data_IF_620758318466
#
_entry.id   IF_620758318466
#
_cell.length_a   1.000
_cell.length_b   1.000
_cell.length_c   1.000
_cell.angle_alpha   90.00
_cell.angle_beta   90.00
_cell.angle_gamma   90.00
#
_symmetry.space_group_name_H-M   'P 1'
#
loop_
_entity.id
_entity.type
_entity.pdbx_description
1 polymer ?
#
# COMPACT_ATOMS: atom_id res chain seq x y z
N UNK A 1 9.28 -5.32 11.99
CA UNK A 1 8.26 -4.10 12.05
C UNK A 1 7.43 -4.44 11.16
N UNK A 2 5.99 -4.26 12.62
CA UNK A 2 4.86 -4.02 12.21
C UNK A 2 4.20 -2.77 12.25
N UNK A 3 2.86 -2.82 11.08
CA UNK A 3 1.89 -1.75 10.57
C UNK A 3 0.90 -2.42 10.65
N UNK A 4 -0.12 -1.11 11.43
CA UNK A 4 -1.31 -1.17 11.08
C UNK A 4 -2.04 -0.19 10.51
N UNK A 5 -2.78 -0.62 8.91
CA UNK A 5 -3.69 0.39 8.26
C UNK A 5 -5.08 0.52 8.94
N UNK A 6 -5.43 1.20 9.04
CA UNK A 6 -7.44 1.20 9.06
C UNK A 6 -7.75 1.89 7.89
N UNK A 7 -8.93 0.78 7.80
CA UNK A 7 -9.89 1.54 6.60
C UNK A 7 -10.02 0.60 5.89
N UNK A 8 -11.25 0.29 4.56
CA UNK A 8 -11.11 -0.27 3.65
C UNK A 8 -10.25 -0.57 2.80
N UNK A 9 -9.40 -1.76 2.46
CA UNK A 9 -7.96 -1.39 1.42
C UNK A 9 -8.48 -1.10 0.02
N UNK A 10 -7.98 -0.25 -0.44
CA UNK A 10 -8.45 0.45 -1.80
C UNK A 10 -7.01 0.02 -3.19
N UNK A 11 -7.58 -0.03 -4.04
CA UNK A 11 -6.35 -0.42 -5.36
C UNK A 11 -6.36 1.21 -6.02
N UNK A 12 -5.18 1.54 -7.06
CA UNK A 12 -5.40 2.58 -7.95
C UNK A 12 -6.02 2.48 -8.79
N UNK A 13 -5.65 0.94 -9.32
CA UNK A 13 -6.25 0.86 -11.09
C UNK A 13 -7.54 1.09 -11.78
N UNK A 14 -8.19 0.82 -10.75
CA UNK A 14 -9.61 0.68 -10.71
C UNK A 14 -9.96 2.13 -10.43
N UNK A 15 -11.35 2.66 -11.61
CA UNK A 15 -12.28 4.10 -11.04
C UNK A 15 -11.40 5.12 -11.56
N UNK A 16 -9.91 5.36 -12.24
CA UNK A 16 -9.18 6.32 -12.64
C UNK A 16 -10.14 7.61 -13.43
N UNK A 17 -9.82 8.79 -13.41
CA UNK A 17 -10.73 10.25 -13.36
C UNK A 17 -9.62 10.80 -14.30
N UNK A 18 -10.20 11.21 -14.95
CA UNK A 18 -9.59 12.54 -16.03
C UNK A 18 -9.96 13.89 -15.70
N UNK A 19 -8.79 14.74 -15.21
CA UNK A 19 -9.01 15.78 -14.83
C UNK A 19 -8.39 16.96 -15.60
N UNK A 20 -8.64 18.27 -15.44
CA UNK A 20 -8.17 19.23 -16.07
C UNK A 20 -7.52 19.80 -15.03
N UNK A 21 -6.25 20.08 -15.65
CA UNK A 21 -4.99 21.26 -14.86
C UNK A 21 -5.58 22.62 -15.22
N UNK A 22 -5.14 23.46 -14.60
CA UNK A 22 -5.11 25.10 -14.24
C UNK A 22 -4.98 25.68 -16.18
N UNK A 23 -3.85 24.38 -16.50
CA UNK A 23 -3.59 25.19 -17.89
C UNK A 23 -4.41 25.03 -18.44
N UNK A 24 -5.30 24.24 -18.95
CA UNK A 24 -6.17 23.68 -19.77
C UNK A 24 -6.22 22.28 -20.10
N UNK A 25 -4.84 21.35 -19.69
CA UNK A 25 -4.51 20.01 -20.30
C UNK A 25 -4.86 18.99 -19.20
N UNK A 26 -4.97 18.25 -19.60
CA UNK A 26 -5.94 16.59 -19.31
C UNK A 26 -5.02 15.78 -18.62
N UNK A 27 -5.49 14.95 -17.12
CA UNK A 27 -4.59 14.31 -16.62
C UNK A 27 -5.44 13.24 -15.78
N UNK A 28 -4.65 11.97 -15.68
CA UNK A 28 -5.49 10.77 -15.01
C UNK A 28 -4.72 10.55 -13.84
N UNK A 29 -6.49 10.67 -12.81
CA UNK A 29 -5.98 10.87 -11.17
C UNK A 29 -6.20 9.55 -10.97
N UNK A 30 -5.71 9.20 -9.88
CA UNK A 30 -7.00 7.85 -8.91
C UNK A 30 -7.77 8.35 -8.84
N UNK A 31 -8.61 7.11 -8.71
CA UNK A 31 -10.34 7.54 -8.22
C UNK A 31 -10.27 8.42 -6.81
N UNK A 32 -11.52 8.69 -6.72
CA UNK A 32 -11.50 9.56 -5.43
C UNK A 32 -11.68 8.72 -3.72
N UNK A 33 -11.67 7.68 -4.18
CA UNK A 33 -12.00 6.55 -3.10
C UNK A 33 -10.80 5.57 -2.78
N UNK A 34 -9.77 5.76 -3.40
CA UNK A 34 -7.87 5.52 -4.16
C UNK A 34 -7.11 6.69 -2.59
N UNK A 35 -7.78 7.76 -3.55
CA UNK A 35 -6.90 8.95 -3.23
C UNK A 35 -7.54 9.39 -1.33
N UNK A 36 -8.61 9.15 -1.28
CA UNK A 36 -8.91 9.37 0.08
C UNK A 36 -8.30 8.11 0.87
N UNK A 37 -8.44 6.72 0.83
CA UNK A 37 -7.73 5.73 1.15
C UNK A 37 -6.03 6.24 1.42
N UNK A 38 -4.96 6.74 0.50
CA UNK A 38 -3.40 6.81 0.59
C UNK A 38 -3.66 7.93 1.48
N UNK A 39 -4.38 8.90 1.55
CA UNK A 39 -4.83 10.15 2.39
C UNK A 39 -4.63 9.56 3.88
N UNK A 40 -5.68 8.96 4.20
CA UNK A 40 -5.68 8.54 5.44
C UNK A 40 -4.11 7.60 5.86
N UNK A 41 -3.98 6.95 4.84
CA UNK A 41 -3.42 5.52 5.24
C UNK A 41 -1.63 6.97 6.07
N UNK A 42 -1.51 7.81 4.88
CA UNK A 42 -0.27 8.61 5.41
C UNK A 42 -0.41 9.45 6.55
N UNK A 43 -1.60 10.04 6.79
CA UNK A 43 -1.65 10.07 8.36
C UNK A 43 -1.57 8.88 9.77
N UNK A 44 -2.02 7.84 9.29
CA UNK A 44 -1.90 7.42 10.30
C UNK A 44 -0.20 6.56 10.19
N UNK A 45 0.22 6.71 9.55
CA UNK A 45 1.91 6.13 9.35
C UNK A 45 2.71 7.10 10.63
N UNK A 46 3.26 7.03 11.30
CA UNK A 46 4.52 7.85 12.00
C UNK A 46 6.21 7.46 11.00
N UNK A 47 6.66 8.48 10.33
CA UNK A 47 7.37 8.20 9.54
C UNK A 47 8.57 8.25 10.63
N UNK A 48 9.73 6.81 10.03
CA UNK A 48 10.54 6.00 10.78
C UNK A 48 11.77 7.34 10.84
N UNK A 49 12.61 6.85 12.22
CA UNK A 49 14.13 7.85 11.66
C UNK A 49 14.84 7.91 10.24
N UNK A 50 14.45 6.67 9.74
CA UNK A 50 15.22 6.05 8.56
C UNK A 50 14.58 5.31 7.79
N UNK A 51 14.32 5.29 6.43
CA UNK A 51 13.58 3.93 5.97
C UNK A 51 14.37 2.67 5.90
N UNK A 52 13.78 1.86 5.21
CA UNK A 52 13.99 0.79 5.22
C UNK A 52 14.55 0.03 4.00
N UNK A 53 15.96 0.24 4.10
CA UNK A 53 16.98 0.09 2.77
C UNK A 53 17.36 -1.45 2.63
N UNK A 54 17.05 -2.47 3.45
CA UNK A 54 17.51 -3.53 3.57
C UNK A 54 16.70 -4.21 2.92
N UNK A 55 17.43 -5.92 2.54
CA UNK A 55 16.46 -6.56 1.29
C UNK A 55 15.69 -7.43 2.52
N UNK A 56 13.87 -6.78 2.50
CA UNK A 56 12.77 -7.29 3.25
C UNK A 56 12.17 -8.09 2.24
N UNK A 57 11.23 -8.80 3.33
CA UNK A 57 10.06 -9.83 2.94
C UNK A 57 8.56 -8.54 3.51
N UNK A 58 7.60 -7.96 2.50
CA UNK A 58 6.80 -7.09 2.62
C UNK A 58 5.41 -8.28 2.73
N UNK A 59 4.85 -8.38 4.01
CA UNK A 59 3.64 -9.45 3.65
C UNK A 59 2.56 -8.30 4.28
N UNK A 60 1.57 -8.21 3.69
CA UNK A 60 0.07 -7.87 3.90
C UNK A 60 -0.90 -9.23 3.23
N UNK A 61 -2.00 -8.27 4.76
CA UNK A 61 -3.33 -9.17 4.94
C UNK A 61 -3.75 -8.15 4.88
N UNK A 62 -5.03 -8.25 3.83
CA UNK A 62 -6.10 -7.14 3.87
C UNK A 62 -7.17 -7.45 4.00
N UNK A 63 -7.96 -6.86 5.24
CA UNK A 63 -9.33 -7.07 6.07
C UNK A 63 -10.05 -6.49 5.00
N UNK A 64 -11.02 -7.04 3.80
CA UNK A 64 -12.10 -5.52 3.61
C UNK A 64 -13.19 -5.79 4.09
N UNK A 65 -13.80 -4.71 3.66
CA UNK A 65 -15.52 -4.40 4.29
C UNK A 65 -16.21 -5.28 3.83
N UNK A 66 -16.21 -5.47 2.40
CA UNK A 66 -16.61 -6.02 1.92
C UNK A 66 -16.66 -7.15 0.94
N UNK A 67 -17.50 -8.20 0.54
CA UNK A 67 -17.15 -9.03 -0.99
C UNK A 67 -16.77 -8.96 -2.21
N UNK A 68 -16.54 -7.85 -2.35
CA UNK A 68 -16.45 -7.43 -3.57
C UNK A 68 -15.00 -7.75 -4.18
N UNK A 69 -15.05 -8.26 -5.81
CA UNK A 69 -13.41 -8.50 -6.51
C UNK A 69 -12.32 -7.81 -5.88
N UNK A 70 -11.05 -7.86 -5.63
CA UNK A 70 -10.24 -7.29 -5.90
C UNK A 70 -8.76 -7.85 -5.98
N UNK A 71 -8.30 -7.29 -6.55
CA UNK A 71 -6.72 -7.91 -7.40
C UNK A 71 -5.63 -8.12 -5.95
N UNK A 72 -5.08 -8.96 -5.52
CA UNK A 72 -4.04 -8.71 -4.40
C UNK A 72 -3.15 -8.00 -4.92
N UNK A 73 -2.35 -8.06 -5.83
CA UNK A 73 -1.45 -7.57 -6.76
C UNK A 73 -1.57 -6.59 -7.09
N UNK A 74 -2.58 -5.79 -6.87
CA UNK A 74 -3.09 -4.36 -7.40
C UNK A 74 -2.94 -3.88 -5.54
N UNK A 75 -3.52 -4.27 -4.76
CA UNK A 75 -3.38 -3.81 -3.48
C UNK A 75 -2.17 -3.70 -2.60
N UNK A 76 -1.55 -5.03 -3.02
CA UNK A 76 -0.16 -4.91 -2.77
C UNK A 76 0.90 -3.43 -3.56
N UNK A 77 0.93 -3.50 -4.34
CA UNK A 77 1.57 -2.52 -5.28
C UNK A 77 0.92 -1.18 -4.76
N UNK A 78 -0.11 -0.61 -4.50
CA UNK A 78 -0.76 0.16 -4.15
C UNK A 78 0.10 0.54 -2.26
N UNK A 79 -0.30 -0.30 -1.41
CA UNK A 79 0.44 -0.07 0.29
C UNK A 79 1.64 -0.29 0.03
N UNK A 80 2.46 -0.89 -1.10
CA UNK A 80 4.33 -0.47 -1.43
C UNK A 80 4.47 0.57 -1.46
N UNK A 81 3.67 1.49 -2.81
CA UNK A 81 3.72 2.88 -3.09
C UNK A 81 2.95 4.07 -1.57
N UNK A 82 2.70 3.37 -1.01
CA UNK A 82 2.24 4.05 0.47
C UNK A 82 3.60 4.35 1.31
N UNK A 83 3.97 3.10 1.27
CA UNK A 83 5.15 2.73 2.17
C UNK A 83 6.60 3.49 1.55
N UNK A 84 7.06 3.70 0.81
CA UNK A 84 7.30 4.36 0.26
C UNK A 84 7.56 5.89 0.56
N UNK A 85 6.31 6.62 -0.20
CA UNK A 85 5.59 7.83 0.59
C UNK A 85 5.87 8.64 1.67
N UNK A 86 5.66 7.26 2.51
CA UNK A 86 5.81 7.65 4.03
C UNK A 86 7.10 7.31 4.57
N UNK A 87 7.89 7.55 3.73
CA UNK A 87 9.46 7.10 3.84
C UNK A 87 9.43 5.61 4.93
N UNK A 88 8.85 4.94 4.94
CA UNK A 88 8.82 3.96 5.21
C UNK A 88 9.86 2.97 4.66
N UNK A 89 10.05 2.52 3.41
CA UNK A 89 10.79 1.85 2.89
C UNK A 89 11.50 3.10 2.09
N UNK A 90 12.83 2.48 1.92
CA UNK A 90 13.69 3.21 0.58
C UNK A 90 12.89 3.84 -0.72
N UNK A 91 13.16 2.38 -1.08
CA UNK A 91 12.27 1.87 -2.54
C UNK A 91 11.41 0.59 -2.54
N UNK A 92 10.64 0.87 -3.80
CA UNK A 92 9.74 -0.58 -3.92
C UNK A 92 10.33 -1.91 -4.91
N UNK A 93 11.63 -1.38 -5.45
CA UNK A 93 12.49 -2.32 -6.53
C UNK A 93 13.05 -3.28 -5.39
N UNK A 94 13.15 -4.61 -6.30
CA UNK A 94 13.94 -5.70 -5.52
C UNK A 94 15.08 -6.02 -4.89
N UNK A 95 15.91 -5.19 -4.96
CA UNK A 95 17.06 -4.96 -4.10
C UNK A 95 16.23 -4.94 -2.43
N UNK A 96 15.25 -4.18 -2.30
CA UNK A 96 14.78 -3.58 -0.97
C UNK A 96 13.31 -4.49 -0.83
N UNK A 97 12.46 -4.72 -1.73
CA UNK A 97 11.49 -5.28 -1.81
C UNK A 97 11.52 -6.64 -2.40
N UNK A 98 12.24 -7.94 -1.82
CA UNK A 98 12.09 -9.11 -2.15
C UNK A 98 11.22 -9.62 -2.53
N UNK A 99 10.45 -10.07 -1.51
CA UNK A 99 9.00 -10.85 -1.70
C UNK A 99 7.87 -10.28 -1.17
N UNK A 100 6.66 -10.78 -0.98
CA UNK A 100 5.48 -10.89 -0.35
C UNK A 100 4.81 -11.85 -0.10
N UNK A 101 5.86 -12.83 0.64
CA UNK A 101 5.59 -14.06 1.08
C UNK A 101 4.31 -13.95 2.19
N UNK A 102 3.15 -14.34 2.22
CA UNK A 102 2.44 -14.75 2.88
C UNK A 102 1.41 -13.71 2.74
N UNK A 103 1.03 -12.99 2.09
CA UNK A 103 0.17 -12.13 1.31
C UNK A 103 -1.08 -12.77 1.75
N UNK A 104 -2.37 -12.30 1.94
CA UNK A 104 -3.46 -12.68 1.18
C UNK A 104 -4.68 -11.59 1.84
N UNK A 105 -5.74 -11.87 1.00
CA UNK A 105 -6.97 -11.18 1.78
C UNK A 105 -7.97 -12.04 2.45
N UNK A 106 -8.49 -11.41 3.42
CA UNK A 106 -9.61 -11.50 3.84
C UNK A 106 -10.84 -11.03 4.44
N UNK A 107 -11.69 -10.80 5.16
CA UNK A 107 -12.75 -10.24 5.39
C UNK A 107 -12.93 -10.14 7.12
N UNK A 108 -13.34 -8.54 7.47
CA UNK A 108 -13.91 -8.49 8.63
C UNK A 108 -14.50 -6.91 8.60
N UNK A 109 -15.69 -6.68 8.28
CA UNK A 109 -16.53 -5.88 7.84
C UNK A 109 -16.73 -4.83 9.41
N UNK A 110 -16.58 -5.31 10.11
CA UNK A 110 -16.17 -4.71 11.55
C UNK A 110 -15.18 -3.45 11.26
N UNK A 111 -13.80 -4.00 11.38
CA UNK A 111 -12.39 -3.33 11.30
C UNK A 111 -11.91 -3.89 10.09
N UNK A 112 -12.25 -3.28 9.10
CA UNK A 112 -11.38 -3.76 7.52
C UNK A 112 -9.89 -2.55 7.85
N UNK A 113 -8.71 -3.26 7.52
CA UNK A 113 -7.85 -2.62 7.62
C UNK A 113 -6.73 -3.43 6.61
N UNK A 114 -5.15 -3.10 6.52
CA UNK A 114 -4.53 -4.03 6.07
C UNK A 114 -3.18 -3.85 7.00
N UNK A 115 -2.69 -5.34 7.25
CA UNK A 115 -1.90 -5.49 8.46
C UNK A 115 -0.91 -5.63 7.78
N UNK A 116 0.65 -4.89 8.14
CA UNK A 116 2.04 -5.20 7.14
C UNK A 116 2.97 -5.45 7.89
N UNK A 117 3.59 -6.47 7.99
CA UNK A 117 4.91 -7.21 8.64
C UNK A 117 5.86 -7.26 7.35
N UNK A 118 7.00 -6.04 7.76
CA UNK A 118 8.25 -6.12 7.08
C UNK A 118 9.48 -6.75 8.25
N UNK A 119 9.95 -7.45 7.35
CA UNK A 119 10.99 -8.41 8.05
C UNK A 119 12.07 -8.55 6.91
N UNK A 120 13.30 -8.85 8.16
CA UNK A 120 14.56 -8.65 6.79
C UNK A 120 14.52 -9.91 6.63
N UNK A 121 15.33 -10.13 5.23
CA UNK A 121 15.49 -11.40 4.42
C UNK A 121 17.21 -11.31 4.95
N UNK A 122 17.50 -13.05 4.73
CA UNK A 122 19.23 -13.08 4.89
C UNK A 122 19.23 -12.53 3.35
N UNK A 123 20.82 -11.99 3.50
CA UNK A 123 21.51 -12.20 1.98
C UNK A 123 22.34 -13.35 1.72
N UNK A 124 22.10 -14.02 0.60
CA UNK A 124 22.76 -15.31 -0.21
C UNK A 124 24.12 -14.49 -0.10
N UNK A 125 24.62 -15.46 0.11
CA UNK A 125 26.32 -15.12 -0.35
C UNK A 125 27.12 -16.40 -1.06
#
# INVERSE_FOLDING_TARGET
>A
MKLTLYGDPRTKKNSARILKSRSGGRFVAPSKAYADYETDCLRQIKRPHSPVSARVNVRCVYYMKTARRVDLANLIEATTEILVKAGVLADDNSKIVAAHDGSRVEHDKKNPRAEIWIEEMEVDT
#
